data_IF_166229787474
#
_entry.id   IF_166229787474
#
_cell.length_a   1.000
_cell.length_b   1.000
_cell.length_c   1.000
_cell.angle_alpha   90.00
_cell.angle_beta   90.00
_cell.angle_gamma   90.00
#
_symmetry.space_group_name_H-M   'P 1'
#
loop_
_entity.id
_entity.type
_entity.pdbx_description
1 polymer ?
#
# COMPACT_ATOMS: atom_id res chain seq x y z
N UNK A 1 -4.06 -12.18 19.60
CA UNK A 1 -3.32 -11.87 18.56
C UNK A 1 -4.39 -11.55 17.02
N UNK A 2 -3.90 -10.22 16.27
CA UNK A 2 -3.71 -10.54 15.02
C UNK A 2 -2.81 -10.22 14.37
N UNK A 3 -2.61 -11.57 13.07
CA UNK A 3 -1.79 -11.45 11.65
C UNK A 3 -2.59 -10.83 11.07
N UNK A 4 -2.01 -9.49 10.24
CA UNK A 4 -2.28 -8.95 9.36
C UNK A 4 -1.51 -8.73 8.32
N UNK A 5 -1.63 -8.52 6.97
CA UNK A 5 -1.57 -8.00 5.98
C UNK A 5 -1.71 -6.48 5.35
N UNK A 6 -0.95 -5.64 5.51
CA UNK A 6 -1.02 -3.90 4.23
C UNK A 6 -0.54 -3.66 3.60
N UNK A 7 -1.50 -2.93 2.54
CA UNK A 7 -0.93 -2.44 1.51
C UNK A 7 -1.61 -1.66 0.65
N UNK A 8 -1.81 -2.14 -0.65
CA UNK A 8 -2.30 -1.04 -1.78
C UNK A 8 -3.75 -2.18 -2.06
N UNK A 9 -5.11 -1.25 -1.72
CA UNK A 9 -6.33 -1.90 -1.81
C UNK A 9 -6.26 -1.71 -3.35
N UNK A 10 -6.79 -2.84 -4.11
CA UNK A 10 -6.92 -3.06 -5.58
C UNK A 10 -8.11 -2.24 -6.03
N UNK A 11 -9.34 -2.31 -5.06
CA UNK A 11 -10.38 -2.01 -4.76
C UNK A 11 -10.65 -0.24 -4.49
N UNK A 12 -9.76 0.49 -4.14
CA UNK A 12 -10.10 2.13 -3.82
C UNK A 12 -10.15 2.68 -4.50
N UNK A 13 -11.04 3.71 -5.19
CA UNK A 13 -11.04 4.95 -5.69
C UNK A 13 -10.22 5.83 -5.58
N UNK A 14 -9.09 6.55 -6.82
CA UNK A 14 -8.11 7.34 -6.34
C UNK A 14 -9.01 8.91 -6.48
N UNK A 15 -9.73 8.76 -5.50
CA UNK A 15 -10.14 10.11 -5.00
C UNK A 15 -9.07 10.75 -4.37
N UNK A 16 -8.19 10.01 -3.66
CA UNK A 16 -6.95 10.70 -3.07
C UNK A 16 -5.94 10.67 -3.40
N UNK A 17 -5.55 10.63 -4.80
CA UNK A 17 -4.98 11.16 -5.93
C UNK A 17 -5.49 12.26 -6.91
N UNK A 18 -6.80 12.17 -6.52
CA UNK A 18 -7.32 13.44 -7.38
C UNK A 18 -6.88 14.60 -6.68
N UNK A 19 -6.57 14.94 -4.96
CA UNK A 19 -6.79 15.95 -4.78
C UNK A 19 -5.10 16.65 -4.38
N UNK A 20 -4.56 16.23 -5.55
CA UNK A 20 -2.98 16.74 -5.77
C UNK A 20 -3.24 18.57 -6.83
N UNK A 21 -2.39 18.88 -6.73
CA UNK A 21 -3.06 20.61 -6.66
C UNK A 21 -3.06 20.94 -8.20
N UNK A 22 -4.25 21.12 -8.52
CA UNK A 22 -4.59 21.92 -9.62
C UNK A 22 -3.48 23.09 -10.03
N UNK A 23 -2.41 22.66 -10.62
CA UNK A 23 -1.42 23.18 -11.02
C UNK A 23 -0.27 22.39 -12.24
N UNK A 24 0.57 22.89 -12.83
CA UNK A 24 1.03 22.32 -14.03
C UNK A 24 2.20 21.41 -13.50
N UNK A 25 2.09 21.44 -12.65
CA UNK A 25 3.84 20.37 -11.83
C UNK A 25 3.01 18.50 -11.85
N UNK A 26 3.72 17.82 -13.02
CA UNK A 26 3.72 16.46 -13.27
C UNK A 26 3.97 16.30 -11.75
N UNK A 27 2.99 15.38 -10.65
CA UNK A 27 3.72 14.64 -9.62
C UNK A 27 4.46 13.64 -9.90
N UNK A 28 5.60 13.45 -9.22
CA UNK A 28 6.74 11.81 -9.63
C UNK A 28 5.59 10.96 -8.31
N UNK A 29 4.88 9.90 -9.54
CA UNK A 29 4.04 8.62 -8.42
C UNK A 29 5.08 8.20 -7.51
N UNK A 30 6.77 7.69 -8.32
CA UNK A 30 7.57 7.00 -7.22
C UNK A 30 8.15 8.23 -5.85
N UNK A 31 7.32 9.31 -6.05
CA UNK A 31 7.93 10.07 -4.75
C UNK A 31 6.81 10.26 -3.45
N UNK A 32 5.41 9.40 -4.15
CA UNK A 32 3.90 9.86 -3.44
C UNK A 32 4.28 8.50 -2.79
N UNK A 33 3.29 9.04 -1.70
CA UNK A 33 2.82 8.07 -0.39
C UNK A 33 1.53 7.53 -0.65
N UNK A 34 1.10 6.36 -1.10
CA UNK A 34 -0.09 6.21 -1.24
C UNK A 34 -1.03 5.61 0.02
N UNK A 35 -2.37 5.76 0.45
CA UNK A 35 -2.83 5.14 1.43
C UNK A 35 -3.14 3.34 1.50
N UNK A 36 -2.37 3.27 2.63
CA UNK A 36 -2.51 1.85 3.12
C UNK A 36 -3.76 1.72 3.69
N UNK A 37 -3.94 0.27 3.48
CA UNK A 37 -5.24 -0.60 3.69
C UNK A 37 -4.90 -1.54 4.40
N UNK A 38 -5.64 -2.17 5.18
CA UNK A 38 -5.55 -3.73 5.70
C UNK A 38 -5.93 -4.36 4.52
N UNK A 39 -5.21 -5.24 3.90
CA UNK A 39 -5.64 -6.68 2.58
C UNK A 39 -6.52 -7.82 3.23
N UNK A 40 -5.67 -8.63 4.42
CA UNK A 40 -6.50 -9.02 5.00
C UNK A 40 -5.61 -9.32 6.69
N UNK A 41 -6.79 -9.83 7.67
CA UNK A 41 -6.62 -10.19 8.63
C UNK A 41 -6.60 -11.53 9.21
N UNK A 42 -6.13 -11.85 10.18
CA UNK A 42 -6.41 -13.64 10.99
C UNK A 42 -6.44 -13.31 12.50
N UNK A 43 -7.10 -13.77 13.41
CA UNK A 43 -8.50 -14.33 13.30
C UNK A 43 -9.33 -13.35 12.78
N UNK A 44 -10.56 -13.07 12.44
CA UNK A 44 -11.61 -11.97 12.17
C UNK A 44 -12.08 -11.21 12.90
N UNK A 45 -12.20 -11.60 13.63
CA UNK A 45 -12.27 -11.02 15.74
C UNK A 45 -11.78 -12.09 16.88
N UNK A 46 -11.04 -11.26 17.83
CA UNK A 46 -10.18 -11.55 19.00
C UNK A 46 -11.40 -10.79 19.99
N UNK A 47 -11.70 -11.75 20.94
CA UNK A 47 -12.79 -11.51 22.04
C UNK A 47 -11.79 -10.48 22.89
N UNK A 48 -12.79 -9.11 23.69
CA UNK A 48 -12.43 -7.85 23.88
C UNK A 48 -11.05 -7.51 23.78
N UNK A 49 -10.90 -7.78 21.96
CA UNK A 49 -9.70 -6.99 21.41
C UNK A 49 -10.27 -6.43 20.12
N UNK A 50 -11.47 -4.99 19.61
CA UNK A 50 -11.46 -4.72 18.42
C UNK A 50 -10.72 -4.61 17.82
N UNK A 51 -10.82 -4.96 16.38
CA UNK A 51 -10.16 -4.77 15.07
C UNK A 51 -9.63 -3.54 14.80
N UNK A 52 -8.75 -3.01 14.80
CA UNK A 52 -9.39 -1.34 14.03
C UNK A 52 -7.99 -1.45 12.95
N UNK A 53 -8.92 -1.72 11.58
CA UNK A 53 -7.78 -1.37 10.79
C UNK A 53 -7.07 -0.04 10.46
N UNK A 54 -7.85 1.24 10.86
CA UNK A 54 -7.53 2.34 10.38
C UNK A 54 -5.97 2.67 11.50
N UNK A 55 -5.94 2.28 12.60
CA UNK A 55 -4.73 2.29 13.57
C UNK A 55 -3.56 1.45 13.05
N UNK A 56 -3.76 0.01 12.53
CA UNK A 56 -3.02 -0.76 12.12
C UNK A 56 -2.59 -0.90 10.87
N UNK A 57 -3.44 -0.21 10.01
CA UNK A 57 -2.57 0.26 8.55
C UNK A 57 -1.37 1.39 8.59
N UNK A 58 -1.90 2.53 9.91
CA UNK A 58 -1.31 3.32 9.93
C UNK A 58 0.41 3.17 10.68
N UNK A 59 0.29 2.26 11.84
CA UNK A 59 1.08 1.38 12.40
C UNK A 59 1.93 0.88 11.57
N UNK A 60 1.84 -0.11 10.71
CA UNK A 60 1.83 -0.97 9.43
C UNK A 60 2.60 -0.39 8.55
N UNK A 61 2.24 1.23 8.20
CA UNK A 61 3.10 1.65 7.24
C UNK A 61 3.14 3.50 7.28
N UNK A 62 4.06 4.20 8.13
CA UNK A 62 3.93 5.18 8.81
C UNK A 62 4.10 6.06 7.62
N UNK A 63 4.95 5.78 6.51
CA UNK A 63 4.79 6.66 4.59
C UNK A 63 3.86 6.03 4.29
N UNK A 64 3.09 5.18 4.39
CA UNK A 64 2.11 4.58 3.50
C UNK A 64 2.54 3.69 2.69
N UNK A 65 1.86 3.64 1.68
CA UNK A 65 2.20 2.57 0.14
C UNK A 65 3.26 3.14 -0.60
N UNK A 66 4.78 2.67 -1.05
CA UNK A 66 5.20 3.04 -2.03
C UNK A 66 5.47 2.32 -3.14
N UNK A 67 5.64 2.85 -4.48
CA UNK A 67 5.83 2.30 -5.78
C UNK A 67 7.16 2.43 -6.25
N UNK A 68 7.62 1.44 -6.70
CA UNK A 68 8.89 1.32 -7.35
C UNK A 68 8.83 0.66 -9.07
N UNK A 69 9.91 1.15 -9.17
CA UNK A 69 9.97 0.57 -10.99
C UNK A 69 11.23 -0.33 -10.96
N UNK A 70 10.76 -1.70 -11.77
CA UNK A 70 12.08 -2.40 -12.27
C UNK A 70 12.80 -3.44 -11.46
N UNK A 71 12.83 -3.08 -9.83
CA UNK A 71 13.83 -3.34 -8.93
C UNK A 71 13.02 -2.61 -7.84
N UNK A 72 12.50 -3.99 -6.81
CA UNK A 72 12.14 -3.50 -5.55
C UNK A 72 13.32 -3.07 -4.79
N UNK A 73 12.59 -2.29 -4.05
CA UNK A 73 13.71 -2.31 -2.73
C UNK A 73 14.16 -3.46 -1.46
N UNK A 74 14.91 -3.61 -0.77
CA UNK A 74 15.25 -4.84 0.06
C UNK A 74 14.18 -4.52 1.35
N UNK A 75 13.84 -6.25 1.66
CA UNK A 75 12.81 -5.99 2.51
C UNK A 75 13.51 -5.12 4.22
N UNK A 76 12.38 -4.51 4.65
CA UNK A 76 12.97 -3.77 5.79
C UNK A 76 11.99 -4.37 6.76
N UNK A 77 12.23 -3.49 8.28
CA UNK A 77 11.88 -4.15 9.20
C UNK A 77 11.32 -2.89 10.14
N UNK A 78 10.31 -2.27 11.05
CA UNK A 78 10.00 -1.47 11.74
C UNK A 78 9.41 -1.57 13.34
N UNK A 79 9.70 -1.26 14.24
CA UNK A 79 9.04 -1.99 15.42
C UNK A 79 8.15 -0.79 15.31
N UNK A 80 6.54 -1.17 16.13
CA UNK A 80 6.14 -0.35 16.48
C UNK A 80 5.38 -0.93 18.08
N UNK A 81 4.67 0.18 18.83
CA UNK A 81 4.21 -0.28 20.21
C UNK A 81 2.70 0.52 20.44
N UNK A 82 1.64 -0.29 20.32
CA UNK A 82 0.43 -0.75 21.39
C UNK A 82 0.42 0.34 22.80
N UNK A 83 -0.19 0.82 22.97
CA UNK A 83 -0.68 0.99 24.68
C UNK A 83 -2.25 1.04 24.72
N UNK A 84 -2.17 -0.11 25.34
CA UNK A 84 -4.25 -0.58 26.00
C UNK A 84 -4.46 0.75 26.93
N UNK A 85 -6.01 1.24 27.28
CA UNK A 85 -6.15 2.29 27.96
C UNK A 85 -6.02 1.71 29.70
N UNK A 86 -5.38 0.24 30.12
CA UNK A 86 -5.06 -0.30 31.70
C UNK A 86 -3.64 0.12 31.56
N UNK A 87 -2.78 0.32 30.41
CA UNK A 87 -1.84 0.71 30.17
C UNK A 87 -0.84 -0.26 29.91
N UNK A 88 -1.50 -1.49 29.85
CA UNK A 88 -0.22 -2.40 28.94
C UNK A 88 -0.15 -2.18 27.46
N UNK A 89 1.55 -2.33 27.46
CA UNK A 89 2.12 -2.09 26.19
C UNK A 89 2.82 -3.57 25.48
N UNK A 90 2.24 -3.12 24.21
CA UNK A 90 2.92 -4.39 23.49
C UNK A 90 3.97 -3.56 22.17
N UNK A 91 5.19 -4.79 21.61
CA UNK A 91 6.19 -4.45 21.46
C UNK A 91 5.69 -5.45 20.44
N UNK A 92 5.80 -5.17 18.74
CA UNK A 92 5.40 -5.53 17.39
C UNK A 92 6.62 -4.90 16.31
N UNK A 93 6.99 -6.01 15.49
CA UNK A 93 7.87 -5.54 14.44
C UNK A 93 6.85 -5.60 13.01
N UNK A 94 7.22 -5.07 12.30
CA UNK A 94 6.42 -5.13 10.89
C UNK A 94 7.42 -5.04 10.05
N UNK A 95 7.35 -6.42 9.05
CA UNK A 95 8.30 -6.69 7.55
C UNK A 95 7.62 -5.66 6.71
N UNK A 96 7.93 -5.18 5.83
CA UNK A 96 7.74 -4.61 4.69
C UNK A 96 8.58 -4.88 3.48
N UNK A 97 7.78 -4.98 2.51
CA UNK A 97 8.38 -5.72 1.14
C UNK A 97 7.39 -5.31 0.27
N UNK A 98 8.35 -5.69 -1.03
CA UNK A 98 7.68 -5.10 -2.61
C UNK A 98 7.23 -6.32 -3.41
N UNK A 99 6.39 -6.18 -3.27
CA UNK A 99 4.64 -7.46 -4.46
C UNK A 99 5.11 -6.86 -5.65
N UNK A 100 5.72 -7.79 -6.57
CA UNK A 100 5.21 -6.98 -8.35
C UNK A 100 3.17 -7.12 -8.46
N UNK A 101 2.94 -5.63 -9.14
CA UNK A 101 1.67 -5.44 -9.48
C UNK A 101 1.90 -5.99 -10.90
N UNK A 102 1.07 -7.19 -11.32
CA UNK A 102 0.66 -8.05 -12.20
C UNK A 102 -0.97 -7.45 -12.62
N UNK A 103 -0.65 -6.34 -13.75
CA UNK A 103 -1.74 -6.75 -14.96
C UNK A 103 -2.60 -7.41 -15.20
N UNK A 104 -1.73 -8.76 -16.00
CA UNK A 104 -2.08 -9.68 -15.91
C UNK A 104 -3.28 -10.53 -15.12
N UNK A 105 -4.05 -10.13 -14.18
CA UNK A 105 -5.37 -10.68 -13.85
C UNK A 105 -6.45 -10.95 -14.85
N UNK A 106 -6.32 -11.70 -16.23
CA UNK A 106 -7.29 -12.02 -17.43
C UNK A 106 -8.72 -12.65 -16.29
N UNK A 107 -8.47 -12.40 -14.99
CA UNK A 107 -9.75 -12.38 -14.07
C UNK A 107 -10.73 -11.44 -13.69
N UNK A 108 -9.49 -9.87 -13.87
CA UNK A 108 -10.37 -8.68 -13.87
C UNK A 108 -11.67 -8.55 -15.13
N UNK A 109 -11.40 -9.41 -16.09
CA UNK A 109 -12.59 -9.44 -16.91
C UNK A 109 -14.00 -9.64 -16.49
N UNK A 110 -14.13 -10.22 -15.46
CA UNK A 110 -15.26 -10.37 -14.67
C UNK A 110 -15.80 -9.40 -13.36
N UNK A 111 -14.53 -8.16 -12.76
CA UNK A 111 -14.70 -7.47 -11.90
C UNK A 111 -14.48 -6.27 -12.60
N UNK A 112 -15.76 -5.27 -13.26
CA UNK A 112 -15.80 -3.96 -13.36
C UNK A 112 -15.05 -2.62 -12.45
N UNK A 113 -14.00 -3.15 -11.83
CA UNK A 113 -13.47 -2.72 -10.45
C UNK A 113 -12.48 -2.48 -10.00
N UNK A 114 -11.17 -2.70 -11.06
CA UNK A 114 -9.99 -2.85 -10.31
C UNK A 114 -9.43 -1.20 -10.61
N UNK A 115 -10.41 -0.15 -10.33
CA UNK A 115 -10.08 1.32 -10.61
C UNK A 115 -8.65 2.09 -10.12
N UNK A 116 -8.06 1.45 -9.15
CA UNK A 116 -6.56 1.92 -8.20
C UNK A 116 -5.99 1.55 -9.22
N UNK A 117 -5.50 0.73 -9.69
CA UNK A 117 -4.40 -0.23 -10.55
C UNK A 117 -4.11 0.38 -12.20
N UNK A 118 -5.59 0.40 -12.78
CA UNK A 118 -5.73 1.44 -13.73
C UNK A 118 -5.19 2.42 -13.73
N UNK A 119 -5.53 3.08 -12.52
CA UNK A 119 -5.19 4.96 -12.09
C UNK A 119 -4.21 4.82 -11.66
N UNK A 120 -3.73 4.29 -11.30
CA UNK A 120 -1.79 4.39 -10.98
C UNK A 120 -1.50 3.85 -12.36
N UNK A 121 -1.21 3.05 -12.95
CA UNK A 121 -0.92 2.66 -14.33
C UNK A 121 -0.57 4.21 -15.21
N UNK A 122 -1.84 4.56 -15.26
CA UNK A 122 -1.96 5.85 -16.07
C UNK A 122 -1.20 7.15 -15.46
N UNK A 123 -1.45 7.35 -14.08
CA UNK A 123 -0.46 8.49 -14.00
C UNK A 123 1.04 7.98 -14.08
N UNK A 124 1.74 6.95 -13.91
CA UNK A 124 3.23 6.41 -13.84
C UNK A 124 3.43 6.82 -16.07
N UNK A 125 2.04 6.31 -16.67
CA UNK A 125 2.29 6.69 -18.04
C UNK A 125 2.32 7.33 -18.15
N UNK A 126 1.48 8.66 -17.63
CA UNK A 126 1.64 10.30 -17.95
C UNK A 126 3.06 10.72 -17.69
N UNK A 127 3.35 10.17 -16.34
CA UNK A 127 4.64 10.99 -15.85
C UNK A 127 6.00 10.49 -16.45
N UNK A 128 5.96 9.24 -17.11
CA UNK A 128 6.90 8.80 -17.82
C UNK A 128 6.67 9.36 -19.70
N UNK A 129 5.51 9.93 -20.02
CA UNK A 129 5.35 10.78 -20.85
C UNK A 129 6.02 12.15 -20.90
N UNK A 130 5.92 12.54 -19.72
CA UNK A 130 6.29 14.36 -19.30
C UNK A 130 7.94 14.19 -18.95
N UNK A 131 8.14 13.22 -18.39
CA UNK A 131 9.70 12.96 -18.17
C UNK A 131 10.14 12.56 -19.63
N UNK A 132 10.29 13.19 -21.07
CA UNK A 132 11.31 12.22 -21.79
C UNK A 132 12.61 11.77 -21.29
N UNK A 133 12.48 10.30 -21.40
CA UNK A 133 13.93 9.77 -21.41
C UNK A 133 13.67 7.93 -21.20
N UNK A 134 12.75 7.42 -20.91
CA UNK A 134 12.82 5.77 -20.62
C UNK A 134 11.95 5.20 -22.00
N UNK A 135 12.91 4.34 -22.60
CA UNK A 135 12.69 3.69 -23.72
C UNK A 135 11.65 2.98 -23.30
N UNK A 136 10.57 2.55 -24.38
CA UNK A 136 9.53 1.10 -24.43
C UNK A 136 9.89 -0.09 -23.36
N UNK A 137 10.99 -0.37 -22.65
CA UNK A 137 10.83 -2.02 -22.32
C UNK A 137 9.44 -1.83 -21.43
N UNK A 138 8.65 -2.90 -21.05
CA UNK A 138 7.74 -2.81 -20.41
C UNK A 138 8.42 -2.86 -18.61
N UNK A 139 7.87 -1.75 -18.17
CA UNK A 139 8.20 -1.52 -16.88
C UNK A 139 7.63 -2.77 -15.67
N UNK A 140 8.13 -3.19 -15.09
CA UNK A 140 7.77 -3.98 -14.07
C UNK A 140 7.41 -2.79 -12.63
N UNK A 141 5.96 -2.76 -12.10
CA UNK A 141 5.41 -1.72 -11.20
C UNK A 141 5.51 -3.08 -10.09
N UNK A 142 6.22 -2.69 -9.02
CA UNK A 142 5.85 -3.13 -7.56
C UNK A 142 5.52 -1.86 -6.85
N UNK A 143 4.50 -2.09 -5.90
CA UNK A 143 3.88 -1.75 -4.40
C UNK A 143 4.79 -2.14 -3.38
N UNK A 144 4.36 -1.35 -2.12
CA UNK A 144 5.28 -1.89 -0.74
C UNK A 144 4.02 -2.76 -0.16
N UNK A 145 4.49 -3.97 0.22
CA UNK A 145 3.12 -4.50 1.07
C UNK A 145 3.90 -5.03 2.90
N UNK A 146 3.49 -5.27 3.78
CA UNK A 146 3.45 -5.42 4.93
C UNK A 146 2.90 -6.40 5.72
N UNK A 147 3.91 -7.21 6.60
CA UNK A 147 3.16 -8.58 7.15
C UNK A 147 3.51 -8.12 8.68
N UNK A 148 2.53 -8.34 9.75
CA UNK A 148 3.18 -7.80 10.78
C UNK A 148 2.32 -8.83 11.95
N UNK A 149 2.65 -9.39 13.24
CA UNK A 149 1.82 -9.63 14.27
C UNK A 149 1.38 -8.83 15.37
N UNK A 150 -0.13 -8.84 15.75
CA UNK A 150 -0.46 -7.42 16.67
C UNK A 150 -0.43 -8.23 18.26
N UNK A 151 0.01 -8.07 18.70
CA UNK A 151 -0.62 -8.29 20.07
C UNK A 151 -1.57 -8.00 21.05
N UNK A 152 -2.15 -8.86 21.68
CA UNK A 152 -3.59 -8.36 22.43
C UNK A 152 -3.67 -6.70 22.48
#
# INVERSE_FOLDING_TARGET
DYFVVCGLDKYLDVESLSELPVGEQVLNPFQCSYRCRVLCHYPHEVPNNPFNEDAISRSSMPDGVSIRLNSPDPRTTHPFLITRLDGTRYYDVVLTFFEQINNDDENISQCSSSTAFISLNRLIENYNRTCRHQRRSSLLIYASKTICLIGP
#
